data_IF_591148953705
#
_entry.id   IF_591148953705
#
_cell.length_a   1.000
_cell.length_b   1.000
_cell.length_c   1.000
_cell.angle_alpha   90.00
_cell.angle_beta   90.00
_cell.angle_gamma   90.00
#
_symmetry.space_group_name_H-M   'P 1'
#
loop_
_entity.id
_entity.type
_entity.pdbx_description
1 polymer ?
#
# COMPACT_ATOMS: atom_id res chain seq x y z
N UNK A 1 -56.11 -61.77 37.32
CA UNK A 1 -55.86 -60.67 35.73
C UNK A 1 -54.92 -59.60 35.97
N UNK A 2 -53.49 -59.61 35.99
CA UNK A 2 -52.79 -59.27 35.22
C UNK A 2 -52.46 -58.08 34.83
N UNK A 3 -51.38 -57.27 35.56
CA UNK A 3 -50.12 -57.21 34.52
C UNK A 3 -49.29 -56.56 35.86
N UNK A 4 -47.66 -56.45 34.99
CA UNK A 4 -46.81 -55.97 35.51
C UNK A 4 -45.86 -54.70 34.14
N UNK A 5 -45.13 -54.18 35.21
CA UNK A 5 -45.06 -52.81 35.34
C UNK A 5 -44.45 -52.22 33.88
N UNK A 6 -44.05 -50.95 33.64
CA UNK A 6 -43.31 -49.91 32.79
C UNK A 6 -42.97 -48.47 32.75
N UNK A 7 -42.53 -48.06 33.68
CA UNK A 7 -41.09 -47.40 33.24
C UNK A 7 -41.51 -45.70 33.36
N UNK A 8 -39.84 -45.05 33.67
CA UNK A 8 -40.35 -43.58 33.50
C UNK A 8 -40.01 -42.89 32.23
N UNK A 9 -40.92 -42.30 31.41
CA UNK A 9 -40.59 -41.60 30.31
C UNK A 9 -39.75 -40.83 30.11
N UNK A 10 -38.30 -41.42 29.15
CA UNK A 10 -37.31 -41.17 28.88
C UNK A 10 -37.66 -39.73 28.13
N UNK A 11 -37.67 -38.86 28.46
CA UNK A 11 -37.47 -37.31 27.72
C UNK A 11 -36.82 -36.24 28.53
N UNK A 12 -35.94 -35.94 28.11
CA UNK A 12 -35.74 -34.97 27.06
C UNK A 12 -34.18 -34.92 27.14
N UNK A 13 -33.23 -35.67 26.61
CA UNK A 13 -31.95 -35.20 26.27
C UNK A 13 -31.17 -34.51 24.85
N UNK A 14 -32.55 -34.78 24.27
CA UNK A 14 -32.56 -33.67 22.80
C UNK A 14 -32.36 -32.03 23.09
N UNK A 15 -32.75 -31.76 24.14
CA UNK A 15 -32.36 -30.62 23.75
C UNK A 15 -31.40 -29.32 24.43
N UNK A 16 -30.31 -30.50 24.90
CA UNK A 16 -28.60 -30.12 24.89
C UNK A 16 -28.15 -29.82 23.62
N UNK A 17 -28.50 -30.80 22.70
CA UNK A 17 -27.33 -30.90 21.47
C UNK A 17 -28.11 -29.86 20.28
N UNK A 18 -29.31 -29.46 20.33
CA UNK A 18 -29.75 -28.33 19.20
C UNK A 18 -28.52 -26.91 19.78
N UNK A 19 -28.57 -26.89 21.14
CA UNK A 19 -27.93 -25.58 22.04
C UNK A 19 -26.61 -25.68 21.53
N UNK A 20 -25.68 -26.34 22.12
CA UNK A 20 -24.14 -26.74 21.51
C UNK A 20 -24.09 -26.78 19.77
N UNK A 21 -24.96 -26.74 19.15
CA UNK A 21 -25.10 -27.00 18.09
C UNK A 21 -25.13 -25.49 17.10
N UNK A 22 -25.76 -24.64 17.90
CA UNK A 22 -25.85 -23.21 17.42
C UNK A 22 -25.21 -22.48 18.07
N UNK A 23 -24.35 -22.91 19.12
CA UNK A 23 -23.21 -22.13 19.76
C UNK A 23 -21.91 -21.98 18.81
N UNK A 24 -21.98 -23.43 18.24
CA UNK A 24 -20.53 -23.64 17.23
C UNK A 24 -20.82 -23.06 16.05
N UNK A 25 -22.29 -23.13 15.80
CA UNK A 25 -22.02 -22.10 14.43
C UNK A 25 -22.25 -20.75 14.75
N UNK A 26 -22.08 -20.23 15.79
CA UNK A 26 -21.93 -18.95 16.45
C UNK A 26 -20.75 -18.34 16.56
N UNK A 27 -19.84 -19.46 17.19
CA UNK A 27 -18.38 -19.40 16.98
C UNK A 27 -17.55 -19.34 16.04
N UNK A 28 -18.15 -19.96 15.01
CA UNK A 28 -17.26 -20.26 13.87
C UNK A 28 -17.86 -18.54 12.78
N UNK A 29 -18.28 -18.12 13.18
CA UNK A 29 -19.01 -16.95 12.31
C UNK A 29 -18.66 -15.24 13.05
N UNK A 30 -17.69 -15.57 13.85
CA UNK A 30 -17.05 -14.10 14.17
C UNK A 30 -15.28 -13.89 14.38
N UNK A 31 -14.77 -14.63 13.29
CA UNK A 31 -13.74 -14.52 13.17
C UNK A 31 -13.01 -13.56 12.09
N UNK A 32 -14.03 -13.37 10.99
CA UNK A 32 -13.45 -12.83 10.05
C UNK A 32 -13.81 -11.16 9.21
N UNK A 33 -14.15 -10.43 10.37
CA UNK A 33 -14.41 -9.54 10.03
C UNK A 33 -13.83 -8.32 10.93
N UNK A 34 -12.73 -7.30 9.93
CA UNK A 34 -12.19 -6.12 10.23
C UNK A 34 -10.88 -6.04 10.43
N UNK A 35 -9.94 -6.89 10.67
CA UNK A 35 -8.80 -6.46 10.76
C UNK A 35 -7.45 -6.67 9.93
N UNK A 36 -8.58 -5.89 8.77
CA UNK A 36 -7.63 -5.96 7.47
C UNK A 36 -6.13 -5.33 7.60
N UNK A 37 -5.10 -6.63 7.69
CA UNK A 37 -3.99 -6.17 7.95
C UNK A 37 -3.15 -4.91 7.29
N UNK A 38 -2.84 -3.83 7.63
CA UNK A 38 -2.13 -2.89 6.95
C UNK A 38 -1.16 -2.56 7.59
N UNK A 39 0.04 -2.46 6.89
CA UNK A 39 1.59 -1.44 6.90
C UNK A 39 1.20 -0.45 7.58
N UNK A 40 1.67 -0.87 9.19
CA UNK A 40 2.55 0.89 9.75
C UNK A 40 3.37 1.33 8.44
N UNK A 41 3.66 2.45 9.11
CA UNK A 41 4.55 3.32 8.69
C UNK A 41 5.96 3.24 8.62
N UNK A 42 6.36 2.75 9.36
CA UNK A 42 8.03 1.76 9.57
C UNK A 42 7.64 0.70 8.67
N UNK A 43 6.56 -0.16 8.37
CA UNK A 43 6.84 -1.13 7.34
C UNK A 43 6.67 -0.95 6.22
N UNK A 44 6.03 0.61 5.61
CA UNK A 44 6.29 0.60 4.41
C UNK A 44 7.25 1.27 4.19
N UNK A 45 7.62 0.76 3.62
CA UNK A 45 9.58 0.28 2.69
C UNK A 45 9.14 0.66 1.26
N UNK A 46 10.47 1.66 0.96
CA UNK A 46 10.94 1.71 -0.84
C UNK A 46 12.28 0.92 -0.50
N UNK A 47 12.06 0.03 -1.66
CA UNK A 47 13.46 -0.61 -1.89
C UNK A 47 14.25 -0.18 -3.23
N UNK A 48 15.08 0.43 -2.85
CA UNK A 48 15.80 0.07 -4.96
C UNK A 48 17.02 -0.46 -4.79
N UNK A 49 16.57 -1.23 -6.20
CA UNK A 49 17.78 -2.40 -6.50
C UNK A 49 18.17 -1.97 -7.73
N UNK A 50 19.59 -1.89 -7.68
CA UNK A 50 20.36 -1.75 -9.28
C UNK A 50 21.82 -2.23 -9.05
N UNK A 51 22.17 -2.92 -10.19
CA UNK A 51 23.60 -3.64 -9.97
C UNK A 51 24.31 -3.05 -11.59
N UNK A 52 25.60 -3.09 -11.58
CA UNK A 52 26.42 -2.66 -12.88
C UNK A 52 26.24 -3.37 -14.30
N UNK A 53 24.89 -4.78 -14.06
CA UNK A 53 24.98 -5.56 -15.38
C UNK A 53 23.91 -4.99 -15.97
N UNK A 54 23.24 -4.46 -15.69
CA UNK A 54 21.52 -4.60 -16.23
C UNK A 54 21.40 -2.75 -15.92
N UNK A 55 21.22 -2.16 -17.06
CA UNK A 55 20.98 -0.65 -16.92
C UNK A 55 19.28 -0.11 -16.91
N UNK A 56 19.24 -0.72 -15.78
CA UNK A 56 17.44 -0.86 -15.14
C UNK A 56 17.73 -1.15 -13.86
N UNK A 57 16.98 0.31 -13.31
CA UNK A 57 16.99 0.23 -11.61
C UNK A 57 15.43 -0.39 -11.46
N UNK A 58 15.40 -1.29 -10.17
CA UNK A 58 13.81 -1.51 -10.19
C UNK A 58 13.42 -1.32 -8.66
N UNK A 59 12.42 -0.13 -8.64
CA UNK A 59 12.32 0.09 -7.71
C UNK A 59 10.72 -0.34 -7.07
N UNK A 60 10.87 -0.55 -5.78
CA UNK A 60 9.61 -1.98 -4.89
C UNK A 60 9.40 -0.65 -3.99
N UNK A 61 7.70 -0.32 -3.67
CA UNK A 61 7.65 0.33 -2.98
C UNK A 61 6.13 0.43 -2.38
N UNK A 62 5.84 0.52 -1.26
CA UNK A 62 4.49 0.31 -0.40
C UNK A 62 4.36 1.65 0.15
N UNK A 63 4.78 2.65 -0.42
CA UNK A 63 4.93 4.20 -0.01
C UNK A 63 3.96 4.96 -0.68
N UNK A 64 2.82 5.35 -0.23
CA UNK A 64 1.83 6.56 -1.07
C UNK A 64 2.26 7.37 -1.64
N UNK A 65 3.46 8.06 -0.62
CA UNK A 65 3.62 9.53 -1.69
C UNK A 65 4.73 8.83 -2.53
N UNK A 66 5.57 7.88 -2.55
CA UNK A 66 6.68 7.72 -3.94
C UNK A 66 5.76 7.18 -4.81
N UNK A 67 4.53 6.29 -4.47
CA UNK A 67 3.41 5.65 -5.55
C UNK A 67 3.21 6.52 -6.41
N UNK A 68 2.65 7.56 -5.50
CA UNK A 68 1.37 8.56 -6.46
C UNK A 68 2.97 10.01 -7.36
N UNK A 69 3.85 9.80 -6.69
CA UNK A 69 5.22 10.73 -7.31
C UNK A 69 5.43 9.91 -8.77
N UNK A 70 5.92 8.63 -8.68
CA UNK A 70 5.79 7.86 -10.18
C UNK A 70 5.06 7.54 -10.75
N UNK A 71 3.63 7.45 -10.55
CA UNK A 71 2.90 7.49 -11.35
C UNK A 71 2.00 8.74 -12.03
N UNK A 72 3.24 9.75 -11.71
CA UNK A 72 3.14 11.15 -12.40
C UNK A 72 4.06 11.01 -13.29
N UNK A 73 4.58 10.80 -13.58
CA UNK A 73 6.33 10.70 -14.39
C UNK A 73 6.09 9.33 -15.31
N UNK A 74 5.19 8.66 -16.11
CA UNK A 74 4.80 7.33 -16.50
C UNK A 74 5.53 7.16 -17.79
N UNK A 75 6.37 8.45 -18.45
CA UNK A 75 7.62 8.24 -19.32
C UNK A 75 9.03 7.96 -19.12
N UNK A 76 8.89 7.92 -17.63
CA UNK A 76 10.37 7.60 -16.91
C UNK A 76 10.08 6.97 -16.13
N UNK A 77 9.31 6.36 -15.46
CA UNK A 77 8.96 5.47 -14.79
C UNK A 77 7.69 4.58 -15.12
N UNK A 78 8.04 3.17 -15.76
CA UNK A 78 7.05 2.40 -16.06
C UNK A 78 6.70 1.34 -15.17
N UNK A 79 5.76 1.37 -14.64
CA UNK A 79 5.12 0.10 -13.53
C UNK A 79 4.77 -0.95 -14.03
N UNK A 80 5.84 -1.97 -13.65
CA UNK A 80 5.35 -3.42 -14.10
C UNK A 80 4.74 -4.31 -13.31
N UNK A 81 4.02 -3.95 -12.04
CA UNK A 81 3.49 -4.83 -10.73
C UNK A 81 2.84 -3.56 -9.99
N UNK A 82 1.74 -4.22 -9.29
CA UNK A 82 1.40 -3.78 -8.31
C UNK A 82 0.12 -4.89 -8.13
N UNK A 83 0.27 -4.65 -6.79
CA UNK A 83 -0.68 -5.25 -5.60
C UNK A 83 -0.93 -4.62 -4.47
N UNK A 84 -1.98 -5.56 -3.46
CA UNK A 84 -2.07 -5.00 -2.50
C UNK A 84 -1.50 -6.34 -1.38
N UNK A 85 -0.99 -5.77 -0.21
CA UNK A 85 -1.14 -6.41 1.06
C UNK A 85 -1.96 -6.17 1.94
N UNK A 86 -3.23 -6.91 2.30
CA UNK A 86 -4.14 -6.62 3.28
C UNK A 86 -4.39 -5.14 2.75
N UNK A 87 -4.71 -3.69 3.27
CA UNK A 87 -5.48 -3.06 2.89
C UNK A 87 -4.15 -1.77 2.37
N UNK A 88 -2.95 -2.55 2.47
CA UNK A 88 -1.76 -1.32 1.95
C UNK A 88 -1.32 -2.05 0.43
N UNK A 89 -1.95 -0.90 -0.52
CA UNK A 89 -1.02 -0.34 -1.70
C UNK A 89 0.07 -0.69 -2.17
N UNK A 90 1.37 -1.82 -3.13
CA UNK A 90 2.18 -1.92 -2.94
C UNK A 90 2.36 -1.93 -4.57
N UNK A 91 3.79 -1.27 -5.65
CA UNK A 91 3.94 -1.56 -6.76
C UNK A 91 5.49 -1.19 -7.04
N UNK A 92 5.93 -2.15 -8.14
CA UNK A 92 6.75 -2.45 -8.71
C UNK A 92 7.28 -1.37 -9.96
N UNK A 93 8.08 -0.60 -9.85
CA UNK A 93 8.68 0.33 -10.97
C UNK A 93 9.77 -0.06 -11.83
N UNK A 94 10.30 0.12 -13.32
CA UNK A 94 11.09 0.01 -13.76
C UNK A 94 11.68 1.63 -14.41
N UNK A 95 12.70 1.64 -14.53
CA UNK A 95 13.23 2.71 -15.20
C UNK A 95 14.54 2.91 -15.51
N UNK A 96 14.82 3.51 -17.14
CA UNK A 96 16.85 3.18 -17.30
C UNK A 96 17.13 4.04 -16.90
N UNK A 97 18.56 3.55 -16.49
CA UNK A 97 19.62 4.59 -15.08
C UNK A 97 20.32 5.34 -16.21
N UNK A 98 20.26 5.29 -17.31
CA UNK A 98 21.06 6.17 -18.55
C UNK A 98 19.95 7.25 -18.88
N UNK A 99 18.47 6.90 -18.74
CA UNK A 99 17.44 8.08 -19.39
C UNK A 99 17.04 8.41 -18.25
N UNK A 100 16.88 8.62 -17.09
CA UNK A 100 16.18 9.27 -16.21
C UNK A 100 17.32 10.40 -15.46
N UNK A 101 18.57 9.97 -16.18
CA UNK A 101 19.61 10.98 -14.96
C UNK A 101 20.33 10.24 -13.49
N UNK A 102 19.69 9.03 -13.21
CA UNK A 102 19.19 8.80 -12.34
C UNK A 102 20.48 8.40 -11.21
N UNK A 103 20.98 9.56 -10.03
CA UNK A 103 21.98 9.15 -9.63
C UNK A 103 21.78 8.86 -8.16
N UNK A 104 22.13 7.69 -7.74
CA UNK A 104 21.76 8.02 -6.30
C UNK A 104 22.91 9.19 -4.80
N UNK A 105 23.51 9.68 -5.50
CA UNK A 105 24.45 10.45 -5.12
C UNK A 105 23.55 11.88 -4.75
N UNK A 106 22.75 12.40 -5.94
CA UNK A 106 22.00 13.80 -6.39
C UNK A 106 21.17 12.96 -4.97
N UNK A 107 20.46 11.82 -4.34
CA UNK A 107 19.55 11.87 -3.36
C UNK A 107 20.16 12.45 -1.91
N UNK A 108 21.65 12.21 -2.06
CA UNK A 108 22.01 12.85 -0.99
C UNK A 108 22.70 14.37 -0.99
N UNK A 109 22.22 15.05 -2.05
CA UNK A 109 22.35 16.41 -1.76
C UNK A 109 21.70 17.01 -1.46
N UNK A 110 22.50 17.96 -0.47
CA UNK A 110 21.43 18.76 0.72
C UNK A 110 20.73 19.78 -0.09
N UNK A 111 19.35 19.02 0.31
CA UNK A 111 18.24 19.94 -0.58
C UNK A 111 18.88 21.73 0.26
N UNK A 112 20.11 22.49 -0.85
CA UNK A 112 19.54 23.90 -0.76
C UNK A 112 18.13 24.89 -0.19
N UNK A 113 18.01 25.14 1.03
CA UNK A 113 16.91 25.75 0.99
C UNK A 113 16.93 27.19 0.62
N UNK A 114 16.45 27.31 -0.88
CA UNK A 114 16.35 28.77 -1.47
C UNK A 114 16.28 29.62 -0.15
N UNK A 115 17.01 31.04 0.09
CA UNK A 115 16.14 31.89 1.32
C UNK A 115 15.03 32.72 0.18
N UNK A 116 14.28 33.28 1.11
CA UNK A 116 13.39 34.25 0.79
C UNK A 116 13.39 34.85 -0.26
N UNK A 117 15.02 35.86 -0.55
CA UNK A 117 15.09 36.54 -1.66
C UNK A 117 15.53 36.18 -2.94
N UNK A 118 16.45 34.77 -2.83
CA UNK A 118 16.52 33.44 -4.09
C UNK A 118 15.06 33.37 -4.38
N UNK A 119 13.95 32.91 -3.90
CA UNK A 119 12.47 32.98 -4.48
C UNK A 119 12.14 33.94 -4.96
N UNK A 120 12.48 34.94 -4.41
CA UNK A 120 11.68 36.05 -4.67
C UNK A 120 12.38 36.51 -6.23
N UNK A 121 13.55 36.46 -6.29
CA UNK A 121 14.30 36.66 -7.97
C UNK A 121 13.82 35.67 -8.79
N UNK A 122 13.69 34.45 -7.98
CA UNK A 122 13.21 33.34 -9.37
C UNK A 122 12.31 33.54 -9.85
N UNK A 123 11.14 33.86 -8.98
CA UNK A 123 9.57 34.20 -9.29
C UNK A 123 9.40 35.54 -10.24
N UNK A 124 10.47 36.61 -9.97
CA UNK A 124 10.61 37.72 -10.99
C UNK A 124 10.81 36.82 -12.49
N UNK A 125 12.01 36.59 -12.36
CA UNK A 125 12.59 35.61 -13.75
C UNK A 125 11.78 35.02 -14.76
N UNK A 126 11.04 34.20 -13.50
CA UNK A 126 10.01 33.46 -14.29
C UNK A 126 9.02 34.29 -14.84
N UNK A 127 8.59 35.79 -14.40
CA UNK A 127 7.45 36.62 -14.99
C UNK A 127 8.20 37.52 -16.21
N UNK A 128 9.20 37.64 -15.90
CA UNK A 128 10.05 37.82 -17.32
C UNK A 128 9.93 37.20 -18.62
N UNK A 129 10.19 35.95 -18.47
CA UNK A 129 10.18 35.25 -19.55
C UNK A 129 9.15 34.54 -20.01
N UNK A 130 8.12 34.92 -19.27
CA UNK A 130 6.71 34.26 -19.42
C UNK A 130 5.97 35.28 -20.07
N UNK A 131 6.30 36.63 -19.80
CA UNK A 131 6.01 38.14 -20.52
C UNK A 131 6.93 38.21 -21.68
N UNK A 132 7.81 38.00 -22.32
CA UNK A 132 8.96 37.87 -22.79
C UNK A 132 7.95 36.54 -24.31
N UNK A 133 7.66 35.43 -23.55
CA UNK A 133 6.92 34.23 -24.80
C UNK A 133 5.36 34.21 -25.22
N UNK A 134 4.85 35.94 -24.79
CA UNK A 134 3.45 36.07 -24.84
C UNK A 134 3.74 37.81 -25.76
N UNK A 135 4.81 38.01 -25.86
CA UNK A 135 5.01 39.16 -26.96
C UNK A 135 5.45 38.66 -28.62
N UNK A 136 5.58 37.51 -28.58
CA UNK A 136 5.49 37.57 -30.32
C UNK A 136 4.09 36.33 -30.61
#
# INVERSE_FOLDING_TARGET
MTNLPHHPHTQTIENQSEQDELEQKMETTTADASTVKRLTAIERETILTMNDGEPTIRIETSQRRILTALRKKPTVFREVETGYFGATEWARFEVNADEASFNLASAGRERRQLTDEQRAELSRRARRLHNAHNQD
#
